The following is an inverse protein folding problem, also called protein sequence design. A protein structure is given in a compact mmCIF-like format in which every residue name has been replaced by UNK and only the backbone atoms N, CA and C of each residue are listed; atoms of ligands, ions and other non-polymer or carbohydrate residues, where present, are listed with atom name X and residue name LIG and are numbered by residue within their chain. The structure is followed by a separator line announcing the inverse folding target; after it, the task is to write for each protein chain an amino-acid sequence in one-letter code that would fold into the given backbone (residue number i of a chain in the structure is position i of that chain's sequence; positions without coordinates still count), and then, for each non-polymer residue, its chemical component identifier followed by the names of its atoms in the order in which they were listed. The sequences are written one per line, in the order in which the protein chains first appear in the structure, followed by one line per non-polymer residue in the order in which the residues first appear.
data_IF_009859333590
#
_entry.id   IF_009859333590
#
_cell.length_a   1.000
_cell.length_b   1.000
_cell.length_c   1.000
_cell.angle_alpha   90.00
_cell.angle_beta   90.00
_cell.angle_gamma   90.00
#
_symmetry.space_group_name_H-M   'P 1'
#
loop_
_entity.id
_entity.type
_entity.pdbx_description
1 polymer ?
#
# COMPACT_ATOMS: atom_id res chain seq x y z
N UNK A 1 -4.04 7.59 0.24
CA UNK A 1 -4.83 7.72 1.91
C UNK A 1 -4.11 6.99 2.92
N UNK A 2 -3.91 7.04 4.38
CA UNK A 2 -3.34 6.36 5.06
C UNK A 2 -2.00 6.35 5.32
N UNK A 3 -1.34 5.33 6.32
CA UNK A 3 -0.04 5.68 7.05
C UNK A 3 0.94 5.42 5.90
N UNK A 4 0.92 5.16 4.87
CA UNK A 4 2.31 4.99 4.05
C UNK A 4 3.06 5.82 3.97
N UNK A 5 2.23 7.37 3.43
CA UNK A 5 2.97 8.80 3.89
C UNK A 5 3.97 9.23 4.69
N UNK A 6 3.15 8.46 5.78
CA UNK A 6 4.24 9.12 6.96
C UNK A 6 5.22 7.76 7.56
N UNK A 7 4.83 6.74 7.35
CA UNK A 7 5.67 5.79 7.49
C UNK A 7 6.67 5.14 6.57
N UNK A 8 6.50 5.30 5.07
CA UNK A 8 7.33 4.97 4.49
C UNK A 8 8.98 5.39 4.49
N UNK A 9 8.84 6.26 5.06
CA UNK A 9 10.96 6.59 4.75
C UNK A 9 11.60 6.15 6.50
N UNK A 10 10.45 5.86 7.37
CA UNK A 10 10.71 5.13 8.76
C UNK A 10 11.41 3.97 8.11
N UNK A 11 10.41 3.56 7.41
CA UNK A 11 10.69 1.56 7.36
C UNK A 11 12.10 1.73 6.46
N UNK A 12 11.83 2.57 5.61
CA UNK A 12 13.00 2.17 3.92
C UNK A 12 14.51 2.57 5.04
N UNK A 13 14.32 3.23 5.92
CA UNK A 13 15.50 4.05 7.33
C UNK A 13 16.19 2.62 7.86
N UNK A 14 15.21 2.14 8.45
CA UNK A 14 15.28 1.01 9.22
C UNK A 14 15.78 0.00 8.73
N UNK A 15 15.70 -0.05 7.78
CA UNK A 15 15.27 -1.77 6.98
C UNK A 15 17.21 -1.41 6.31
N UNK A 16 17.85 -0.30 5.64
CA UNK A 16 18.97 0.20 5.22
C UNK A 16 19.90 0.24 6.65
N UNK A 17 19.32 0.71 8.09
CA UNK A 17 19.90 0.61 9.14
C UNK A 17 20.92 -1.36 9.93
N UNK A 18 19.73 -1.82 9.43
CA UNK A 18 19.68 -2.90 9.75
C UNK A 18 20.54 -4.05 8.50
N UNK A 19 20.66 -3.56 7.69
CA UNK A 19 21.23 -4.28 6.08
C UNK A 19 21.04 -5.67 5.90
N UNK A 20 19.43 -5.33 5.76
CA UNK A 20 18.49 -6.41 5.38
C UNK A 20 18.37 -6.54 3.91
N UNK A 21 18.62 -8.09 3.76
CA UNK A 21 18.81 -8.19 2.31
C UNK A 21 17.19 -8.32 1.46
N UNK A 22 16.55 -7.95 2.00
CA UNK A 22 15.27 -6.89 1.57
C UNK A 22 15.01 -6.15 1.62
N UNK A 23 15.95 -4.98 1.33
CA UNK A 23 15.49 -3.59 1.83
C UNK A 23 15.20 -2.62 0.91
N UNK A 24 14.18 -3.08 -0.39
CA UNK A 24 13.17 -2.24 -1.16
C UNK A 24 11.67 -2.72 -0.53
N UNK A 25 11.50 -1.11 0.16
CA UNK A 25 9.98 -1.39 0.56
C UNK A 25 9.09 -1.21 -1.13
N UNK A 26 7.64 -1.58 -1.36
CA UNK A 26 6.89 -0.94 -2.05
C UNK A 26 5.21 -0.74 -1.67
N UNK A 27 4.72 0.05 -2.74
CA UNK A 27 3.24 0.07 -1.69
C UNK A 27 2.15 -0.86 -2.54
N UNK A 28 0.82 -1.19 -1.86
CA UNK A 28 -0.13 -1.89 -2.33
C UNK A 28 -1.28 -1.26 -1.99
N UNK A 29 -2.08 -0.72 -2.51
CA UNK A 29 -3.39 -0.35 -1.68
C UNK A 29 -4.16 0.59 -2.95
N UNK A 30 -5.40 0.68 -2.55
CA UNK A 30 -6.04 1.63 -3.67
C UNK A 30 -5.39 3.16 -3.97
N UNK A 31 -5.54 3.44 -5.66
CA UNK A 31 -4.85 4.59 -6.29
C UNK A 31 -5.19 5.49 -5.34
N UNK A 32 -4.41 6.90 -5.63
CA UNK A 32 -4.78 8.22 -5.28
C UNK A 32 -6.17 8.64 -5.70
N UNK A 33 -6.83 8.93 -4.83
CA UNK A 33 -8.24 10.07 -5.17
C UNK A 33 -8.65 10.93 -4.07
N UNK A 34 -9.60 12.00 -4.20
CA UNK A 34 -9.92 12.68 -3.28
C UNK A 34 -10.83 12.26 -2.41
N UNK A 35 -11.87 11.79 -2.71
CA UNK A 35 -12.38 10.71 -1.73
C UNK A 35 -11.58 9.51 -0.64
N UNK A 36 -12.15 8.99 0.19
CA UNK A 36 -11.81 8.17 0.97
C UNK A 36 -11.56 6.60 0.14
N UNK A 37 -13.07 6.22 -0.60
CA UNK A 37 -13.55 5.20 -0.78
C UNK A 37 -14.37 5.70 -1.89
N UNK A 38 -14.90 5.07 -2.67
CA UNK A 38 -15.78 4.86 -3.98
C UNK A 38 -17.26 4.41 -2.86
N UNK A 39 -18.36 5.13 -2.99
CA UNK A 39 -19.56 5.11 -2.67
C UNK A 39 -20.19 4.27 -3.36
N UNK A 40 -19.74 3.38 -4.25
CA UNK A 40 -19.90 2.42 -4.82
C UNK A 40 -19.95 1.27 -4.89
N UNK A 41 -20.69 0.05 -4.04
CA UNK A 41 -20.32 -0.85 -3.78
C UNK A 41 -19.93 -1.78 -4.27
N UNK A 42 -20.22 -2.28 -5.64
CA UNK A 42 -19.75 -3.39 -6.49
C UNK A 42 -18.37 -2.64 -6.86
N UNK A 43 -17.75 -1.67 -7.16
CA UNK A 43 -16.48 -0.93 -7.39
C UNK A 43 -15.57 -1.27 -6.17
N UNK A 44 -16.08 -0.88 -5.31
CA UNK A 44 -15.64 -1.07 -3.71
C UNK A 44 -14.55 -2.39 -3.72
N UNK A 45 -15.94 -3.27 -3.55
CA UNK A 45 -15.60 -4.67 -3.74
C UNK A 45 -14.65 -5.28 -4.75
N UNK A 46 -14.51 -4.36 -6.06
CA UNK A 46 -14.00 -5.03 -6.85
C UNK A 46 -12.20 -4.61 -6.78
N UNK A 47 -12.29 -3.65 -5.71
CA UNK A 47 -11.15 -2.99 -5.71
C UNK A 47 -10.11 -3.63 -4.55
N UNK A 48 -11.01 -4.06 -3.43
CA UNK A 48 -10.71 -4.94 -2.40
C UNK A 48 -9.94 -6.46 -2.98
N UNK A 49 -10.66 -6.74 -4.04
CA UNK A 49 -10.02 -8.26 -4.89
C UNK A 49 -8.60 -7.92 -5.50
N UNK A 50 -8.88 -7.04 -6.13
CA UNK A 50 -7.81 -6.39 -6.65
C UNK A 50 -6.40 -6.32 -6.14
N UNK A 51 -6.58 -5.69 -5.12
CA UNK A 51 -5.42 -5.53 -4.03
C UNK A 51 -4.88 -7.11 -3.02
N UNK A 52 -5.64 -7.48 -3.08
CA UNK A 52 -5.39 -9.31 -2.53
C UNK A 52 -5.18 -10.05 -3.35
N UNK A 53 -5.75 -9.76 -5.04
CA UNK A 53 -4.84 -10.68 -5.87
C UNK A 53 -3.36 -9.58 -6.25
N UNK A 54 -2.88 -8.82 -5.84
CA UNK A 54 -1.77 -8.43 -6.35
C UNK A 54 -1.01 -8.49 -5.36
N UNK A 55 -1.02 -9.05 -4.33
CA UNK A 55 -0.33 -9.51 -2.82
C UNK A 55 -0.01 -10.40 -3.21
N UNK A 56 -0.47 -11.30 -3.42
CA UNK A 56 -0.57 -12.70 -3.87
C UNK A 56 -0.18 -13.31 -5.37
N UNK A 57 0.21 -12.21 -6.40
CA UNK A 57 1.43 -12.21 -7.53
C UNK A 57 2.60 -12.16 -7.33
#
# INVERSE_FOLDING_TARGET
MGAWFSVRDYIQWTLDYIGANNNKISYIGRDTAASPATGYAKRHLSQQKEIIEKVFK
#
